data_IF_080103476520
#
_entry.id   IF_080103476520
#
_cell.length_a   1.000
_cell.length_b   1.000
_cell.length_c   1.000
_cell.angle_alpha   90.00
_cell.angle_beta   90.00
_cell.angle_gamma   90.00
#
_symmetry.space_group_name_H-M   'P 1'
#
loop_
_entity.id
_entity.type
_entity.pdbx_description
1 polymer ?
#
# COMPACT_ATOMS: atom_id res chain seq x y z
N UNK A 1 -8.48 3.98 14.23
CA UNK A 1 -7.76 5.51 13.29
C UNK A 1 -6.69 4.68 12.88
N UNK A 2 -6.30 4.97 11.31
CA UNK A 2 -5.23 4.44 10.83
C UNK A 2 -3.96 4.66 11.38
N UNK A 3 -3.01 4.24 11.91
CA UNK A 3 -1.35 4.46 12.32
C UNK A 3 -0.67 4.11 11.56
N UNK A 4 0.34 4.90 10.52
CA UNK A 4 1.15 4.30 9.37
C UNK A 4 2.43 4.08 10.44
N UNK A 5 2.59 4.50 11.37
CA UNK A 5 3.63 3.43 12.26
C UNK A 5 3.24 2.11 12.74
N UNK A 6 2.21 1.73 13.32
CA UNK A 6 1.58 0.04 13.67
C UNK A 6 1.79 -0.34 12.36
N UNK A 7 0.41 0.51 11.50
CA UNK A 7 0.59 -0.46 10.29
C UNK A 7 2.67 -1.19 9.58
N UNK A 8 3.52 -0.08 9.73
CA UNK A 8 4.33 -0.62 8.98
C UNK A 8 5.41 -1.39 9.84
N UNK A 9 4.88 -1.48 11.16
CA UNK A 9 5.48 -2.65 12.34
C UNK A 9 4.80 -4.06 12.08
N UNK A 10 3.87 -3.89 12.01
CA UNK A 10 2.86 -4.92 11.58
C UNK A 10 3.56 -5.60 10.18
N UNK A 11 3.70 -4.83 9.34
CA UNK A 11 4.25 -5.13 7.73
C UNK A 11 5.67 -5.57 7.70
N UNK A 12 6.60 -5.09 8.61
CA UNK A 12 8.03 -5.85 8.50
C UNK A 12 7.61 -6.83 9.52
N UNK A 13 6.84 -7.57 10.51
CA UNK A 13 6.81 -8.94 10.82
C UNK A 13 6.04 -9.83 10.32
N UNK A 14 5.48 -9.24 9.15
CA UNK A 14 4.48 -10.79 8.39
C UNK A 14 4.49 -10.44 6.96
N UNK A 15 5.68 -9.25 6.29
CA UNK A 15 6.18 -9.83 4.82
C UNK A 15 6.56 -11.29 5.02
N UNK A 16 6.02 -11.63 3.21
CA UNK A 16 6.72 -12.98 3.17
C UNK A 16 8.27 -12.82 3.25
N UNK A 17 9.07 -13.98 3.99
CA UNK A 17 10.39 -14.39 3.51
C UNK A 17 10.95 -13.61 2.63
N UNK A 18 10.38 -14.34 1.70
CA UNK A 18 11.08 -14.19 0.31
C UNK A 18 11.10 -12.53 -0.35
N UNK A 19 10.41 -11.88 0.32
CA UNK A 19 10.04 -10.52 -0.21
C UNK A 19 11.20 -9.81 1.34
N UNK A 20 10.78 -10.11 2.22
CA UNK A 20 11.63 -9.18 3.42
C UNK A 20 12.98 -9.22 3.21
N UNK A 21 13.36 -10.59 2.39
CA UNK A 21 15.09 -11.14 1.89
C UNK A 21 15.40 -10.10 1.12
N UNK A 22 15.05 -9.27 0.48
CA UNK A 22 15.03 -8.24 -0.87
C UNK A 22 14.98 -7.13 -0.48
N UNK A 23 13.97 -6.83 0.85
CA UNK A 23 13.63 -5.07 1.32
C UNK A 23 14.06 -4.97 2.14
N UNK A 24 14.92 -3.79 2.83
CA UNK A 24 14.94 -3.51 3.94
C UNK A 24 13.47 -2.73 4.44
N UNK A 25 13.86 -2.41 5.74
CA UNK A 25 12.91 -1.84 6.85
C UNK A 25 12.78 -0.59 6.13
N UNK A 26 14.28 0.41 5.43
CA UNK A 26 13.78 1.92 4.87
C UNK A 26 12.60 1.49 3.41
N UNK A 27 13.14 0.69 3.14
CA UNK A 27 12.47 0.01 1.59
C UNK A 27 10.68 -0.38 1.63
N UNK A 28 11.01 -0.43 2.66
CA UNK A 28 9.14 -0.52 3.12
C UNK A 28 8.30 0.76 4.08
N UNK A 29 9.28 1.69 4.70
CA UNK A 29 8.96 3.16 5.12
C UNK A 29 8.27 3.52 3.68
N UNK A 30 9.18 3.44 2.74
CA UNK A 30 9.14 4.39 1.53
C UNK A 30 7.88 4.15 0.37
N UNK A 31 7.90 2.97 0.30
CA UNK A 31 7.02 2.24 -0.08
C UNK A 31 5.44 2.42 0.38
N UNK A 32 5.45 2.66 1.32
CA UNK A 32 4.13 3.49 2.82
C UNK A 32 4.11 4.38 2.29
N UNK A 33 5.30 5.31 2.29
CA UNK A 33 4.98 6.93 1.83
C UNK A 33 4.24 7.14 0.49
N UNK A 34 5.13 6.60 -0.84
CA UNK A 34 4.29 7.22 -1.98
C UNK A 34 2.98 6.07 -2.25
N UNK A 35 2.59 5.32 -1.53
CA UNK A 35 1.30 5.11 -1.14
C UNK A 35 0.59 6.18 -0.59
N UNK A 36 0.89 6.55 0.58
CA UNK A 36 0.35 7.79 0.88
C UNK A 36 0.05 9.04 0.00
N UNK A 37 1.33 9.20 -1.05
CA UNK A 37 1.24 9.99 -2.14
C UNK A 37 0.50 9.99 -2.72
N UNK A 38 0.28 8.55 -3.47
CA UNK A 38 -0.44 7.98 -4.48
C UNK A 38 -2.03 8.36 -4.00
N UNK A 39 -2.22 8.11 -2.92
CA UNK A 39 -3.91 8.33 -2.61
C UNK A 39 -4.02 10.13 -2.38
N UNK A 40 -2.43 10.78 -1.87
CA UNK A 40 -3.21 12.61 -2.05
C UNK A 40 -3.68 13.06 -3.30
N UNK A 41 -2.37 12.39 -4.37
CA UNK A 41 -2.56 12.40 -5.83
C UNK A 41 -4.07 11.96 -6.42
N UNK A 42 -4.71 11.22 -5.88
CA UNK A 42 -5.41 10.47 -6.45
C UNK A 42 -7.16 11.04 -6.14
N UNK A 43 -7.01 11.73 -5.02
CA UNK A 43 -8.13 12.54 -4.38
C UNK A 43 -8.62 11.73 -3.45
N UNK A 44 -8.16 10.69 -2.44
CA UNK A 44 -8.17 9.45 -1.87
C UNK A 44 -8.42 10.15 -0.23
N UNK A 45 -9.19 11.16 -0.06
CA UNK A 45 -8.78 11.74 1.62
C UNK A 45 -9.00 10.64 2.74
N UNK A 46 -8.16 10.44 3.23
CA UNK A 46 -7.92 9.31 4.35
C UNK A 46 -8.99 9.23 6.01
N UNK A 47 -10.07 9.75 5.31
CA UNK A 47 -11.39 10.06 5.82
C UNK A 47 -12.77 9.26 5.10
N UNK A 48 -12.15 8.86 3.88
CA UNK A 48 -13.23 7.59 3.20
C UNK A 48 -14.31 8.30 2.47
N UNK A 49 -14.40 9.89 2.69
CA UNK A 49 -15.32 10.56 1.40
C UNK A 49 -14.87 11.47 0.02
N UNK A 50 -13.18 10.97 -0.13
CA UNK A 50 -12.76 11.22 -1.36
C UNK A 50 -13.58 10.75 -2.83
N UNK A 51 -14.64 11.72 -3.54
CA UNK A 51 -14.61 10.88 -4.86
C UNK A 51 -13.82 11.99 -5.63
N UNK A 52 -12.73 10.69 -5.97
CA UNK A 52 -11.51 10.56 -6.55
C UNK A 52 -11.92 11.30 -8.15
N UNK A 53 -11.66 12.40 -9.16
CA UNK A 53 -12.00 12.73 -10.31
C UNK A 53 -11.79 11.43 -11.45
N UNK A 54 -11.32 9.85 -11.23
CA UNK A 54 -11.17 9.15 -11.91
C UNK A 54 -12.06 8.22 -11.64
N UNK A 55 -12.69 7.42 -10.85
CA UNK A 55 -13.58 6.37 -10.36
C UNK A 55 -13.22 5.73 -8.69
N UNK A 56 -13.71 4.58 -8.52
CA UNK A 56 -13.20 4.02 -7.38
C UNK A 56 -11.95 3.54 -7.31
N UNK A 57 -10.61 4.16 -6.17
CA UNK A 57 -9.63 3.87 -6.38
C UNK A 57 -9.53 2.74 -5.82
N UNK A 58 -8.65 1.45 -5.81
CA UNK A 58 -8.97 0.21 -5.63
C UNK A 58 -7.53 0.00 -4.94
N UNK A 59 -7.55 -0.34 -3.76
CA UNK A 59 -6.03 -0.30 -2.97
C UNK A 59 -5.50 -1.78 -3.24
N UNK A 60 -4.33 -1.80 -3.34
CA UNK A 60 -3.38 -3.22 -4.41
C UNK A 60 -4.09 -3.30 -5.60
N UNK A 61 -4.65 -2.19 -6.31
CA UNK A 61 -4.93 -2.23 -7.96
C UNK A 61 -3.64 -2.21 -8.45
N UNK A 62 -3.64 -2.87 -10.09
CA UNK A 62 -2.47 -2.51 -10.73
C UNK A 62 -1.59 -0.80 -11.54
N UNK A 63 -3.02 -0.20 -10.79
CA UNK A 63 -2.80 1.82 -10.82
C UNK A 63 -2.24 2.29 -10.15
N UNK A 64 -1.83 1.82 -8.71
CA UNK A 64 -1.50 1.92 -7.43
C UNK A 64 0.00 1.43 -7.66
N UNK A 65 0.24 0.12 -7.94
CA UNK A 65 1.50 -0.68 -7.92
C UNK A 65 2.74 0.09 -9.15
N UNK A 66 1.40 0.41 -10.45
CA UNK A 66 2.79 0.91 -11.39
C UNK A 66 3.37 2.40 -11.39
N UNK A 67 1.93 3.61 -10.20
CA UNK A 67 2.57 4.52 -9.67
C UNK A 67 3.57 4.52 -8.71
N UNK A 68 3.52 3.31 -8.01
CA UNK A 68 4.93 3.37 -6.79
C UNK A 68 6.07 3.03 -7.86
N UNK A 69 5.94 2.05 -8.41
CA UNK A 69 7.33 1.90 -9.46
C UNK A 69 7.93 2.54 -9.92
N UNK A 70 7.12 3.47 -11.07
CA UNK A 70 7.37 4.67 -11.86
C UNK A 70 8.38 5.79 -10.57
N UNK A 71 7.21 5.96 -9.39
CA UNK A 71 8.21 7.23 -8.49
C UNK A 71 9.21 6.48 -8.13
N UNK A 72 9.22 5.18 -7.90
CA UNK A 72 10.56 4.63 -6.97
C UNK A 72 11.84 4.65 -8.02
N UNK A 73 11.93 4.27 -9.11
CA UNK A 73 12.48 4.45 -10.03
C UNK A 73 12.76 5.68 -10.56
N UNK A 74 11.82 6.89 -10.09
CA UNK A 74 12.43 8.43 -10.62
C UNK A 74 13.38 8.75 -9.20
N UNK A 75 13.61 7.92 -7.79
CA UNK A 75 14.09 8.66 -6.90
C UNK A 75 15.46 8.32 -6.72
N UNK A 76 15.44 6.81 -7.27
CA UNK A 76 16.91 6.35 -7.59
C UNK A 76 16.62 4.51 -6.61
N UNK A 77 15.90 4.29 -6.47
CA UNK A 77 15.51 2.78 -5.93
C UNK A 77 14.07 2.04 -6.65
N UNK A 78 14.60 1.43 -7.75
CA UNK A 78 13.26 0.62 -8.26
C UNK A 78 12.99 -0.98 -7.76
N UNK A 79 11.85 -0.43 -7.02
CA UNK A 79 11.25 -1.93 -6.66
C UNK A 79 10.27 -2.38 -7.79
N UNK A 80 10.47 -4.07 -7.31
CA UNK A 80 10.04 -4.73 -8.57
C UNK A 80 8.22 -4.90 -8.22
N UNK A 81 7.43 -4.84 -9.09
CA UNK A 81 6.14 -4.99 -9.17
C UNK A 81 5.59 -5.94 -7.56
N UNK A 82 5.78 -7.47 -7.89
CA UNK A 82 5.75 -8.11 -6.76
C UNK A 82 6.41 -7.65 -5.63
N UNK A 83 7.27 -7.32 -4.96
CA UNK A 83 7.44 -6.46 -4.14
C UNK A 83 6.90 -5.31 -3.31
N UNK A 84 6.29 -4.73 -4.31
CA UNK A 84 4.74 -3.66 -3.57
C UNK A 84 3.82 -4.35 -3.40
N UNK A 85 3.49 -5.48 -4.01
CA UNK A 85 2.09 -6.16 -4.40
C UNK A 85 2.33 -6.66 -2.79
N UNK A 86 3.44 -7.14 -2.18
CA UNK A 86 3.45 -8.21 -1.21
C UNK A 86 3.14 -7.05 -0.04
N UNK A 87 4.43 -6.06 0.00
CA UNK A 87 3.34 -5.10 1.31
C UNK A 87 1.84 -4.49 1.05
N UNK A 88 1.51 -4.15 0.07
CA UNK A 88 0.53 -3.83 -0.16
C UNK A 88 -0.42 -4.96 0.36
N UNK A 89 -0.74 -6.14 -0.28
CA UNK A 89 -1.28 -7.56 0.55
C UNK A 89 -1.04 -7.52 1.78
N UNK A 90 -0.30 -6.99 2.33
CA UNK A 90 0.07 -7.14 4.08
C UNK A 90 -0.54 -6.08 4.75
N UNK A 91 -0.26 -4.98 4.52
CA UNK A 91 -0.82 -3.74 4.86
C UNK A 91 -2.57 -3.93 5.24
N UNK A 92 -3.20 -4.66 3.87
CA UNK A 92 -4.66 -5.28 3.58
C UNK A 92 -4.64 -6.15 4.67
N UNK A 93 -4.01 -6.88 5.00
CA UNK A 93 -4.22 -7.82 6.49
C UNK A 93 -4.18 -7.65 7.47
N UNK A 94 -3.21 -6.57 7.61
CA UNK A 94 -3.06 -5.43 8.91
C UNK A 94 -4.64 -4.73 8.65
N UNK A 95 -5.03 -4.05 8.31
CA UNK A 95 -6.44 -3.61 7.70
C UNK A 95 -7.84 -4.13 8.35
N UNK A 96 -7.88 -5.39 7.80
CA UNK A 96 -8.97 -6.05 8.27
C UNK A 96 -8.84 -6.87 9.60
N UNK A 97 -7.07 -6.78 10.05
CA UNK A 97 -7.25 -7.38 11.29
C UNK A 97 -7.46 -6.87 12.32
N UNK A 98 -7.24 -5.16 11.95
CA UNK A 98 -8.03 -4.04 13.18
C UNK A 98 -9.09 -3.53 12.90
N UNK A 99 -9.92 -4.45 11.89
CA UNK A 99 -11.60 -4.22 11.33
C UNK A 99 -11.79 -2.70 10.90
N UNK A 100 -10.66 -2.30 10.43
CA UNK A 100 -10.59 -1.00 9.59
C UNK A 100 -10.94 -1.20 8.30
N UNK A 101 -11.23 -2.26 7.42
CA UNK A 101 -12.03 -2.43 6.35
C UNK A 101 -12.40 -3.79 6.46
N UNK A 102 -13.87 -4.14 6.10
CA UNK A 102 -14.69 -5.61 5.75
C UNK A 102 -13.78 -6.41 4.87
N UNK A 103 -14.62 -7.47 4.49
CA UNK A 103 -14.28 -8.65 3.49
C UNK A 103 -14.55 -7.88 2.68
N UNK A 104 -13.98 -8.06 1.56
CA UNK A 104 -14.05 -8.01 0.02
C UNK A 104 -15.53 -7.94 -0.03
N UNK A 105 -16.00 -6.83 -0.78
CA UNK A 105 -17.66 -7.29 -1.29
C UNK A 105 -17.52 -8.13 -2.11
N UNK A 106 -18.57 -9.78 -1.54
CA UNK A 106 -18.59 -10.80 -2.53
C UNK A 106 -19.76 -9.52 -3.53
N UNK A 107 -18.88 -10.18 -5.01
CA UNK A 107 -19.52 -9.59 -6.66
C UNK A 107 -20.97 -10.58 -6.54
N UNK A 108 -21.97 -9.76 -6.39
CA UNK A 108 -23.19 -10.86 -6.58
C UNK A 108 -23.24 -10.36 -7.82
#
# INVERSE_FOLDING_TARGET
MFDAEDAFEWIVEHLPDAVAATLTTEDVRRILQLQIEFFEHHGVSPNGNGAAPGGPVIVGGGEQIAYIVEEAARTGEPYLPEQIDAVVETQLAYLQEIGAIGPPADED
#
